data_IF_036998803686
#
_entry.id   IF_036998803686
#
_cell.length_a   1.000
_cell.length_b   1.000
_cell.length_c   1.000
_cell.angle_alpha   90.00
_cell.angle_beta   90.00
_cell.angle_gamma   90.00
#
_symmetry.space_group_name_H-M   'P 1'
#
loop_
_entity.id
_entity.type
_entity.pdbx_description
1 polymer ?
#
# COMPACT_ATOMS: atom_id res chain seq x y z
N UNK A 1 9.38 -4.42 -4.50
CA UNK A 1 8.40 -3.19 -5.29
C UNK A 1 7.03 -3.59 -4.89
N UNK A 2 6.90 -2.97 -4.32
CA UNK A 2 4.53 -3.88 -4.11
C UNK A 2 4.36 -3.22 -5.19
N UNK A 3 3.62 -4.26 -5.80
CA UNK A 3 2.90 -4.04 -6.62
C UNK A 3 1.48 -4.12 -6.52
N UNK A 4 0.07 -3.52 -7.00
CA UNK A 4 -1.59 -3.55 -6.55
C UNK A 4 -2.21 -4.49 -8.20
N UNK A 5 -2.45 -5.73 -7.78
CA UNK A 5 -3.06 -6.06 -8.65
C UNK A 5 -4.78 -6.03 -8.73
N UNK A 6 -5.07 -6.18 -9.70
CA UNK A 6 -7.06 -6.02 -9.20
C UNK A 6 -7.84 -7.56 -8.90
N UNK A 7 -8.65 -6.99 -8.13
CA UNK A 7 -9.28 -8.32 -7.44
C UNK A 7 -10.13 -9.68 -8.32
N UNK A 8 -10.32 -8.63 -9.69
CA UNK A 8 -10.80 -9.67 -10.64
C UNK A 8 -9.85 -11.01 -11.22
N UNK A 9 -8.31 -10.16 -11.16
CA UNK A 9 -7.53 -10.55 -11.98
C UNK A 9 -7.45 -10.93 -13.44
N UNK A 10 -7.90 -9.91 -13.82
CA UNK A 10 -8.06 -9.69 -15.19
C UNK A 10 -7.50 -8.68 -15.78
N UNK A 11 -7.04 -7.80 -14.97
CA UNK A 11 -5.70 -6.28 -15.11
C UNK A 11 -4.27 -6.80 -14.68
N UNK A 12 -3.47 -5.96 -15.72
CA UNK A 12 -1.95 -6.26 -14.78
C UNK A 12 -1.60 -5.48 -14.09
N UNK A 13 -0.92 -5.84 -13.06
CA UNK A 13 -0.63 -5.35 -11.89
C UNK A 13 0.30 -4.00 -12.31
N UNK A 14 -0.10 -2.45 -11.29
CA UNK A 14 0.67 -1.40 -11.63
C UNK A 14 1.06 -0.93 -10.20
N UNK A 15 1.27 -0.10 -9.70
CA UNK A 15 2.16 0.60 -9.00
C UNK A 15 0.96 1.64 -8.21
N UNK A 16 1.75 1.73 -7.01
CA UNK A 16 0.88 2.63 -6.42
C UNK A 16 0.22 4.05 -6.76
N UNK A 17 1.03 4.51 -7.41
CA UNK A 17 0.67 5.71 -8.34
C UNK A 17 -0.63 5.80 -9.23
N UNK A 18 0.11 4.22 -10.28
CA UNK A 18 -0.90 4.71 -10.70
C UNK A 18 -2.16 3.65 -10.53
N UNK A 19 -2.42 3.39 -9.53
CA UNK A 19 -3.76 2.62 -8.74
C UNK A 19 -4.51 3.68 -8.42
N UNK A 20 -3.87 4.62 -7.34
CA UNK A 20 -4.29 5.94 -7.16
C UNK A 20 -4.83 6.77 -8.51
N UNK A 21 -4.38 7.03 -9.25
CA UNK A 21 -4.79 8.12 -10.54
C UNK A 21 -5.85 6.81 -11.40
N UNK A 22 -5.80 5.80 -11.73
CA UNK A 22 -6.73 5.10 -12.16
C UNK A 22 -8.42 4.88 -11.45
N UNK A 23 -8.12 4.64 -10.03
CA UNK A 23 -9.14 4.89 -8.84
C UNK A 23 -9.60 3.37 -9.17
N UNK A 24 -10.41 2.97 -9.59
CA UNK A 24 -10.96 1.64 -10.23
C UNK A 24 -10.62 0.44 -11.09
N UNK A 25 -9.98 -0.60 -10.77
CA UNK A 25 -9.27 -1.88 -12.11
C UNK A 25 -9.70 -1.72 -13.33
N UNK A 26 -9.48 -1.93 -14.27
CA UNK A 26 -9.84 -1.40 -16.06
C UNK A 26 -11.00 -2.50 -15.99
N UNK A 27 -10.56 -3.73 -15.57
CA UNK A 27 -12.11 -4.76 -15.24
C UNK A 27 -12.62 -4.64 -14.04
N UNK A 28 -13.17 -3.59 -13.85
CA UNK A 28 -14.20 -3.08 -12.33
C UNK A 28 -13.97 -3.81 -10.93
N UNK A 29 -12.72 -4.70 -10.97
CA UNK A 29 -12.25 -4.96 -9.65
C UNK A 29 -11.73 -3.71 -8.79
N UNK A 30 -11.31 -3.88 -7.60
CA UNK A 30 -10.28 -3.10 -6.48
C UNK A 30 -9.07 -3.38 -6.77
N UNK A 31 -7.72 -2.78 -6.50
CA UNK A 31 -6.81 -2.39 -6.22
C UNK A 31 -6.12 -3.34 -5.25
N UNK A 32 -5.50 -4.33 -5.16
CA UNK A 32 -4.87 -5.32 -3.83
C UNK A 32 -3.47 -5.37 -3.76
N UNK A 33 -2.63 -5.07 -2.81
CA UNK A 33 -1.17 -5.23 -2.79
C UNK A 33 -0.92 -6.50 -3.24
N UNK A 34 0.28 -6.85 -3.83
CA UNK A 34 1.03 -8.64 -4.32
C UNK A 34 1.76 -9.11 -3.10
N UNK A 35 1.73 -8.23 -1.83
CA UNK A 35 2.80 -8.43 -0.95
C UNK A 35 2.38 -7.13 0.07
N UNK A 36 2.54 -7.72 1.49
CA UNK A 36 2.37 -6.59 2.81
C UNK A 36 3.73 -6.40 2.69
N UNK A 37 4.24 -4.75 3.19
CA UNK A 37 5.28 -4.18 4.06
C UNK A 37 5.69 -5.22 4.61
N UNK A 38 7.10 -5.51 5.24
CA UNK A 38 7.49 -6.10 6.71
C UNK A 38 8.21 -4.78 7.59
N UNK A 39 7.65 -4.84 9.27
CA UNK A 39 7.94 -4.31 9.73
C UNK A 39 8.93 -4.71 10.77
N UNK A 40 10.24 -4.46 11.06
CA UNK A 40 10.68 -4.66 12.60
C UNK A 40 10.20 -4.24 13.42
N UNK A 41 10.62 -5.46 14.84
CA UNK A 41 10.18 -4.53 15.76
C UNK A 41 10.78 -3.62 17.00
N UNK A 42 12.01 -2.60 16.01
CA UNK A 42 12.36 -1.75 16.49
C UNK A 42 11.23 -0.40 15.51
N UNK A 43 10.89 -0.82 14.40
CA UNK A 43 10.20 0.35 13.72
C UNK A 43 8.59 0.34 14.24
N UNK A 44 8.23 -1.05 14.93
CA UNK A 44 6.84 -1.05 15.46
C UNK A 44 6.87 0.08 16.82
N UNK A 45 7.84 -0.80 17.76
CA UNK A 45 8.15 0.12 19.02
C UNK A 45 8.42 1.66 19.16
N UNK A 46 8.54 2.07 17.83
CA UNK A 46 8.82 3.78 17.66
C UNK A 46 7.83 4.24 17.32
N UNK A 47 6.61 3.68 17.24
CA UNK A 47 5.00 4.15 16.77
C UNK A 47 4.52 4.59 18.00
N UNK A 48 4.51 4.37 19.13
CA UNK A 48 3.65 4.57 20.28
C UNK A 48 4.37 6.25 21.00
N UNK A 49 3.04 7.08 20.75
CA UNK A 49 3.62 8.27 21.65
C UNK A 49 3.66 9.61 20.32
N UNK A 50 4.00 8.54 19.21
CA UNK A 50 3.86 9.51 18.09
C UNK A 50 2.67 10.72 17.68
N UNK A 51 2.97 11.59 17.19
CA UNK A 51 1.77 12.03 16.48
C UNK A 51 0.78 11.67 15.15
N UNK A 52 -0.19 11.47 14.90
CA UNK A 52 -1.11 11.07 13.95
C UNK A 52 -0.05 11.26 12.70
N UNK A 53 0.29 12.27 12.27
CA UNK A 53 0.55 12.59 11.03
C UNK A 53 2.17 11.74 11.40
N UNK A 54 3.20 11.88 12.34
CA UNK A 54 4.15 10.95 12.40
C UNK A 54 4.41 9.17 12.39
N UNK A 55 3.24 9.07 12.80
CA UNK A 55 2.45 7.23 12.42
C UNK A 55 1.90 6.96 11.37
N UNK A 56 1.42 8.07 10.72
CA UNK A 56 0.93 7.67 9.31
C UNK A 56 2.13 7.89 8.55
N UNK A 57 3.12 9.07 8.17
CA UNK A 57 4.09 8.93 7.82
C UNK A 57 4.89 7.64 7.96
N UNK A 58 5.20 6.92 9.15
CA UNK A 58 5.83 5.90 9.44
C UNK A 58 5.37 4.79 8.85
N UNK A 59 3.93 4.54 8.35
CA UNK A 59 3.58 3.36 8.00
C UNK A 59 3.48 3.26 7.08
N UNK A 60 2.59 4.80 6.17
CA UNK A 60 2.31 4.40 4.83
C UNK A 60 3.34 4.78 3.70
N UNK A 61 4.53 4.69 4.40
CA UNK A 61 5.91 5.67 3.54
C UNK A 61 5.91 3.81 3.03
N UNK A 62 6.08 3.06 3.43
CA UNK A 62 6.01 1.53 3.13
C UNK A 62 5.40 1.08 1.70
N UNK A 63 3.87 1.75 1.83
CA UNK A 63 3.16 1.37 0.36
C UNK A 63 3.76 1.79 -0.83
N UNK A 64 4.59 2.84 -0.69
CA UNK A 64 4.79 3.41 -2.00
C UNK A 64 6.35 2.55 -2.45
#
# INVERSE_FOLDING_TARGET
MIRYYSTNGQAPPVTFAEALFQGLAPDGGLYFPDQFPKFSPEELAALPGTSLAECGFAVLQKWF
#
